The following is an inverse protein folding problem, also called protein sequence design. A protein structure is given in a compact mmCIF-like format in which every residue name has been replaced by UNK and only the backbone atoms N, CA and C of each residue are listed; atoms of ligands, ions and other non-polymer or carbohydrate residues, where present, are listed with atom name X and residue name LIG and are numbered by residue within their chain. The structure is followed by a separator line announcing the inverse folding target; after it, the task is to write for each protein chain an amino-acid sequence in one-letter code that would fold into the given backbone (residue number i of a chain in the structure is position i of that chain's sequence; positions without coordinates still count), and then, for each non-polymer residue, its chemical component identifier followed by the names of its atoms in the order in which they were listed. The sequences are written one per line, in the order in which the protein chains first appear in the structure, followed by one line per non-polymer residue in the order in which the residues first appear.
data_IF_138164610357
#
_entry.id   IF_138164610357
#
_cell.length_a   1.000
_cell.length_b   1.000
_cell.length_c   1.000
_cell.angle_alpha   90.00
_cell.angle_beta   90.00
_cell.angle_gamma   90.00
#
_symmetry.space_group_name_H-M   'P 1'
#
loop_
_entity.id
_entity.type
_entity.pdbx_description
1 polymer ?
#
# COMPACT_ATOMS: atom_id res chain seq x y z
N UNK A 1 -1.50 -14.35 -44.84
CA UNK A 1 -2.51 -12.86 -44.89
C UNK A 1 -1.42 -11.90 -44.33
N UNK A 2 -1.03 -10.69 -44.86
CA UNK A 2 -0.96 -9.49 -44.15
C UNK A 2 -2.06 -9.40 -42.92
N UNK A 3 -1.43 -9.26 -41.67
CA UNK A 3 -2.04 -9.17 -40.85
C UNK A 3 -1.69 -7.61 -40.29
N UNK A 4 -3.04 -6.55 -40.48
CA UNK A 4 -2.95 -5.11 -40.41
C UNK A 4 -3.56 -4.95 -38.98
N UNK A 5 -2.28 -4.09 -38.65
CA UNK A 5 -2.19 -3.43 -36.89
C UNK A 5 -4.00 -2.55 -37.17
N UNK A 6 -5.13 -2.59 -36.14
CA UNK A 6 -6.08 -2.02 -36.11
C UNK A 6 -5.91 -0.54 -35.27
N UNK A 7 -6.10 0.90 -36.23
CA UNK A 7 -5.69 1.89 -35.58
C UNK A 7 -6.42 2.77 -34.32
N UNK A 8 -7.12 1.87 -34.28
CA UNK A 8 -8.10 2.07 -32.95
C UNK A 8 -7.64 1.70 -31.58
N UNK A 9 -7.36 0.19 -31.90
CA UNK A 9 -6.72 -0.35 -30.44
C UNK A 9 -5.75 -1.27 -30.67
N UNK A 10 -4.42 -1.04 -31.82
CA UNK A 10 -3.26 -1.56 -31.98
C UNK A 10 -3.23 -3.11 -31.92
N UNK A 11 -4.31 -3.48 -32.05
CA UNK A 11 -4.40 -5.49 -32.07
C UNK A 11 -4.06 -5.52 -33.77
N UNK A 12 -3.48 -6.89 -33.69
CA UNK A 12 -3.18 -7.34 -35.00
C UNK A 12 -4.15 -8.15 -35.61
N UNK A 13 -5.18 -7.57 -35.21
CA UNK A 13 -6.65 -8.71 -35.80
C UNK A 13 -7.41 -7.76 -36.58
N UNK A 14 -6.96 -6.70 -37.67
CA UNK A 14 -7.61 -6.29 -38.52
C UNK A 14 -8.38 -7.05 -39.77
N UNK A 15 -9.29 -7.26 -40.06
CA UNK A 15 -9.59 -8.40 -41.30
C UNK A 15 -10.29 -7.75 -41.92
N UNK A 16 -9.95 -7.98 -43.35
CA UNK A 16 -10.53 -7.37 -44.30
C UNK A 16 -12.23 -8.04 -44.96
N UNK A 17 -12.61 -7.19 -45.13
CA UNK A 17 -14.69 -7.41 -45.37
C UNK A 17 -14.71 -7.44 -46.53
N UNK A 18 -14.21 -7.03 -47.59
CA UNK A 18 -14.48 -6.63 -48.90
C UNK A 18 -13.81 -5.46 -49.36
N UNK A 19 -13.77 -4.75 -50.60
CA UNK A 19 -12.39 -4.01 -51.19
C UNK A 19 -12.75 -2.64 -50.43
N UNK A 20 -11.30 -2.49 -49.84
CA UNK A 20 -11.38 -0.63 -48.79
C UNK A 20 -11.73 -1.03 -47.65
N UNK A 21 -12.53 -2.49 -47.38
CA UNK A 21 -13.17 -2.64 -45.92
C UNK A 21 -12.80 -3.62 -45.23
N UNK A 22 -12.07 -3.02 -43.94
CA UNK A 22 -11.77 -3.47 -42.75
C UNK A 22 -13.11 -3.98 -41.33
N UNK A 23 -12.18 -4.96 -40.90
CA UNK A 23 -13.26 -4.84 -39.43
C UNK A 23 -12.34 -5.61 -38.46
N UNK A 24 -12.07 -5.22 -37.70
CA UNK A 24 -11.25 -5.34 -36.19
C UNK A 24 -12.16 -6.45 -35.66
N UNK A 25 -11.64 -7.68 -35.04
CA UNK A 25 -12.43 -8.56 -34.26
C UNK A 25 -12.59 -8.17 -32.77
N UNK A 26 -11.34 -7.42 -32.32
CA UNK A 26 -11.27 -6.69 -30.95
C UNK A 26 -12.02 -5.65 -30.37
N UNK A 27 -12.23 -5.00 -31.18
CA UNK A 27 -12.74 -3.28 -30.58
C UNK A 27 -13.99 -3.26 -32.01
N UNK A 28 -14.04 -3.90 -32.45
CA UNK A 28 -15.24 -4.06 -33.68
C UNK A 28 -15.30 -2.99 -34.47
N UNK A 29 -14.35 -1.99 -34.61
CA UNK A 29 -14.33 -1.11 -35.80
C UNK A 29 -14.02 -1.53 -36.65
N UNK A 30 -14.74 -0.52 -37.78
CA UNK A 30 -15.49 -0.97 -39.13
C UNK A 30 -14.72 0.39 -39.46
N UNK A 31 -13.68 0.00 -40.64
CA UNK A 31 -12.82 0.99 -41.37
C UNK A 31 -13.38 1.06 -43.11
N UNK A 32 -13.30 1.70 -43.55
CA UNK A 32 -13.98 1.98 -45.12
C UNK A 32 -13.08 3.31 -45.65
N UNK A 33 -12.32 2.77 -46.43
CA UNK A 33 -12.05 3.84 -47.79
C UNK A 33 -10.92 4.69 -46.38
N UNK A 34 -10.40 3.83 -45.15
CA UNK A 34 -9.26 4.82 -44.65
C UNK A 34 -10.19 5.90 -43.56
N UNK A 35 -11.89 5.35 -43.24
CA UNK A 35 -12.38 6.73 -42.64
C UNK A 35 -13.11 5.39 -41.28
N UNK A 36 -13.26 5.79 -40.02
CA UNK A 36 -13.93 5.47 -39.39
C UNK A 36 -15.33 4.98 -39.33
N UNK A 37 -15.88 4.21 -39.82
CA UNK A 37 -17.80 4.52 -39.98
C UNK A 37 -18.51 4.08 -38.25
N UNK A 38 -19.02 5.09 -38.09
CA UNK A 38 -19.76 5.44 -36.84
C UNK A 38 -21.12 3.88 -36.66
N UNK A 39 -20.73 2.90 -35.60
CA UNK A 39 -21.60 1.90 -35.37
C UNK A 39 -22.90 1.68 -34.97
N UNK A 40 -23.49 3.51 -34.81
CA UNK A 40 -24.56 4.04 -34.52
C UNK A 40 -25.71 4.94 -35.85
N UNK A 41 -24.59 5.25 -36.39
CA UNK A 41 -24.94 6.23 -37.47
C UNK A 41 -25.05 5.66 -38.97
N UNK A 42 -23.64 5.43 -39.19
CA UNK A 42 -22.85 4.80 -40.08
C UNK A 42 -22.91 6.14 -41.05
N UNK A 43 -22.54 6.88 -40.14
CA UNK A 43 -21.29 7.87 -40.42
C UNK A 43 -20.21 7.81 -40.93
N UNK A 44 -19.06 8.27 -42.10
CA UNK A 44 -17.82 7.63 -42.24
C UNK A 44 -16.95 9.24 -40.86
N UNK A 45 -16.30 8.96 -40.73
CA UNK A 45 -15.54 9.78 -39.50
C UNK A 45 -13.95 9.79 -39.52
N UNK A 46 -13.02 10.92 -39.30
CA UNK A 46 -11.64 10.36 -39.51
C UNK A 46 -11.15 9.45 -38.20
N UNK A 47 -9.77 9.00 -38.55
CA UNK A 47 -9.67 7.81 -37.75
C UNK A 47 -9.35 8.85 -36.45
N UNK A 48 -8.94 9.75 -36.48
CA UNK A 48 -8.62 10.38 -34.95
C UNK A 48 -9.82 11.31 -34.56
N UNK A 49 -11.05 11.08 -34.90
CA UNK A 49 -12.13 11.28 -34.24
C UNK A 49 -12.78 10.22 -32.86
N UNK A 50 -12.26 11.11 -32.04
CA UNK A 50 -12.88 10.00 -30.80
C UNK A 50 -14.56 10.13 -30.91
N UNK A 51 -15.15 10.66 -31.26
CA UNK A 51 -16.74 11.02 -31.11
C UNK A 51 -17.30 11.73 -32.78
N UNK A 52 -18.82 10.67 -32.99
CA UNK A 52 -18.84 10.94 -33.97
C UNK A 52 -19.83 11.79 -34.11
N UNK A 53 -19.13 12.88 -35.31
CA UNK A 53 -19.75 14.33 -35.61
C UNK A 53 -21.26 14.26 -35.72
N UNK A 54 -21.81 13.25 -36.21
CA UNK A 54 -23.53 13.62 -36.62
C UNK A 54 -23.72 13.28 -35.20
N UNK A 55 -23.67 11.80 -34.48
CA UNK A 55 -24.74 11.67 -33.31
C UNK A 55 -24.08 11.86 -31.74
N UNK A 56 -22.92 12.11 -31.60
CA UNK A 56 -21.78 12.46 -30.90
C UNK A 56 -21.86 10.86 -30.55
N UNK A 57 -21.71 10.04 -30.99
CA UNK A 57 -21.45 8.70 -30.32
C UNK A 57 -19.76 8.08 -30.34
N UNK A 58 -19.41 7.67 -28.97
CA UNK A 58 -17.91 7.67 -29.01
C UNK A 58 -17.82 6.31 -29.89
N UNK A 59 -16.02 6.79 -31.18
CA UNK A 59 -15.85 5.87 -31.73
C UNK A 59 -15.10 5.50 -31.30
N UNK A 60 -14.02 5.55 -30.87
CA UNK A 60 -12.58 4.80 -29.69
C UNK A 60 -13.24 4.21 -28.38
N UNK A 61 -12.37 3.07 -28.22
CA UNK A 61 -12.63 2.45 -26.79
C UNK A 61 -12.32 3.08 -25.59
N UNK A 62 -11.14 4.43 -25.62
CA UNK A 62 -10.96 5.09 -24.75
C UNK A 62 -12.25 6.04 -24.34
N UNK A 63 -12.35 6.77 -25.73
CA UNK A 63 -13.83 7.67 -25.47
C UNK A 63 -15.34 7.18 -24.97
N UNK A 64 -15.96 5.79 -25.31
CA UNK A 64 -16.34 5.13 -24.49
C UNK A 64 -16.10 4.82 -22.92
N UNK A 65 -15.13 4.47 -22.77
CA UNK A 65 -14.94 4.61 -21.45
C UNK A 65 -14.88 5.72 -20.31
N UNK A 66 -14.25 6.64 -21.10
CA UNK A 66 -14.61 8.09 -20.42
C UNK A 66 -15.77 8.63 -20.56
N UNK A 67 -17.14 8.33 -21.59
CA UNK A 67 -18.18 8.91 -21.53
C UNK A 67 -19.12 8.21 -20.38
N UNK A 68 -18.80 6.67 -20.27
CA UNK A 68 -19.33 6.05 -19.14
C UNK A 68 -19.08 6.88 -17.48
N UNK A 69 -18.13 7.13 -17.77
CA UNK A 69 -17.47 7.89 -16.00
C UNK A 69 -18.23 9.25 -16.09
N UNK A 70 -18.03 10.21 -17.45
CA UNK A 70 -18.79 11.27 -16.85
C UNK A 70 -19.86 10.88 -16.93
N UNK A 71 -20.93 10.19 -17.22
CA UNK A 71 -22.59 9.90 -17.07
C UNK A 71 -22.84 9.08 -15.58
N UNK A 72 -21.49 8.22 -15.24
CA UNK A 72 -21.96 7.96 -13.61
C UNK A 72 -22.42 8.80 -12.72
N UNK A 73 -23.66 9.47 -12.60
CA UNK A 73 -23.93 10.41 -11.87
C UNK A 73 -23.94 9.43 -10.32
N UNK A 74 -23.21 10.83 -10.02
CA UNK A 74 -22.77 10.06 -8.04
C UNK A 74 -23.97 9.49 -7.64
N UNK A 75 -24.35 8.22 -7.52
CA UNK A 75 -24.96 7.00 -7.12
C UNK A 75 -25.49 7.36 -5.63
N UNK A 76 -26.37 7.92 -4.87
CA UNK A 76 -27.17 7.98 -3.75
C UNK A 76 -26.40 6.97 -3.02
N UNK A 77 -26.42 5.30 -3.01
CA UNK A 77 -25.92 4.60 -2.54
C UNK A 77 -24.32 4.45 -1.88
N UNK A 78 -23.98 4.82 -3.41
CA UNK A 78 -22.22 5.49 -2.75
C UNK A 78 -21.97 6.46 -1.70
N UNK A 79 -22.79 7.22 -1.56
CA UNK A 79 -22.97 8.69 -0.72
C UNK A 79 -23.44 7.92 1.05
N UNK A 80 -24.32 7.37 0.52
CA UNK A 80 -24.98 6.21 1.89
C UNK A 80 -23.97 5.50 2.08
N UNK A 81 -23.44 5.07 1.28
CA UNK A 81 -21.94 3.51 1.58
C UNK A 81 -21.08 4.81 2.69
N UNK A 82 -20.72 5.80 2.18
CA UNK A 82 -19.42 6.76 2.52
C UNK A 82 -20.15 7.24 4.08
N UNK A 83 -21.47 7.44 4.45
CA UNK A 83 -22.01 8.43 5.36
C UNK A 83 -21.82 6.71 6.92
N UNK A 84 -22.51 5.40 6.64
CA UNK A 84 -22.05 4.41 7.02
C UNK A 84 -20.72 4.48 7.65
N UNK A 85 -19.79 4.68 6.55
CA UNK A 85 -18.50 4.18 6.60
C UNK A 85 -17.87 5.39 8.08
N UNK A 86 -18.60 6.68 8.11
CA UNK A 86 -18.02 7.78 8.91
C UNK A 86 -18.44 7.38 10.10
N UNK A 87 -19.75 7.01 10.11
CA UNK A 87 -20.64 7.04 11.89
C UNK A 87 -19.73 5.96 12.53
N UNK A 88 -19.57 4.66 11.95
CA UNK A 88 -18.78 3.79 12.02
C UNK A 88 -17.24 4.08 12.64
N UNK A 89 -16.60 4.63 11.46
CA UNK A 89 -15.35 5.32 11.94
C UNK A 89 -15.42 6.17 13.29
N UNK A 90 -16.36 7.22 13.66
CA UNK A 90 -16.31 8.19 14.83
C UNK A 90 -17.19 7.26 16.00
N UNK A 91 -17.90 5.87 15.93
CA UNK A 91 -17.91 4.69 16.73
C UNK A 91 -17.09 3.81 17.22
N UNK A 92 -16.14 3.87 16.83
CA UNK A 92 -14.52 3.13 16.78
C UNK A 92 -13.43 3.71 17.38
N UNK A 93 -13.34 5.53 17.09
CA UNK A 93 -12.87 5.66 17.46
C UNK A 93 -12.65 6.34 19.36
N UNK A 94 -13.83 6.26 19.72
CA UNK A 94 -14.60 6.62 21.01
C UNK A 94 -13.93 5.19 21.65
N UNK A 95 -14.24 3.99 21.29
CA UNK A 95 -13.95 2.61 21.41
C UNK A 95 -12.59 2.67 21.54
N UNK A 96 -11.39 3.33 20.89
CA UNK A 96 -10.65 2.79 20.78
C UNK A 96 -9.37 4.14 21.92
N UNK A 97 -10.00 4.99 21.90
CA UNK A 97 -9.41 5.80 23.14
C UNK A 97 -9.67 5.44 24.29
N UNK A 98 -11.09 4.78 24.81
CA UNK A 98 -10.75 4.03 25.99
C UNK A 98 -9.81 2.75 26.54
N UNK A 99 -9.70 2.16 24.95
CA UNK A 99 -8.88 0.94 25.42
C UNK A 99 -7.32 1.81 25.14
N UNK A 100 -6.86 2.89 24.34
CA UNK A 100 -5.76 3.64 24.54
C UNK A 100 -5.47 3.57 26.39
N UNK A 101 -6.32 4.39 27.05
CA UNK A 101 -6.18 4.96 28.29
C UNK A 101 -6.02 3.44 29.11
N UNK A 102 -6.38 2.34 28.76
CA UNK A 102 -5.93 1.13 29.49
C UNK A 102 -4.72 0.69 29.77
N UNK A 103 -4.45 0.71 28.11
CA UNK A 103 -2.86 0.20 27.83
C UNK A 103 -1.67 1.24 28.40
N UNK A 104 -2.52 2.54 28.82
CA UNK A 104 -1.61 3.61 29.11
C UNK A 104 -1.20 3.31 30.76
N UNK A 105 -2.41 3.07 31.31
CA UNK A 105 -2.51 2.64 33.06
C UNK A 105 -1.32 1.12 33.07
N UNK A 106 -1.89 0.51 32.34
CA UNK A 106 -0.83 -0.65 32.27
C UNK A 106 0.61 -0.40 32.35
N UNK A 107 1.15 0.16 30.99
CA UNK A 107 2.63 0.72 30.90
C UNK A 107 3.27 1.61 32.07
N UNK A 108 2.29 2.50 32.77
CA UNK A 108 2.47 3.31 33.89
C UNK A 108 2.87 2.30 35.21
N UNK A 109 2.24 1.21 35.13
CA UNK A 109 2.55 0.18 36.36
C UNK A 109 3.59 -0.72 35.95
N UNK A 110 3.53 -1.47 34.95
CA UNK A 110 5.15 -1.87 34.38
C UNK A 110 6.32 -1.03 34.74
N UNK A 111 6.30 0.25 34.51
CA UNK A 111 7.72 1.32 34.23
C UNK A 111 7.39 1.62 36.07
N UNK A 112 6.29 1.64 36.57
CA UNK A 112 6.71 1.89 38.43
C UNK A 112 7.44 0.56 38.70
N UNK A 113 6.80 -0.83 38.61
CA UNK A 113 7.62 -1.96 39.15
C UNK A 113 9.18 -2.02 38.25
N UNK A 114 9.53 -1.61 37.05
CA UNK A 114 10.99 -1.89 37.00
C UNK A 114 11.81 -1.36 37.46
N UNK A 115 10.86 0.32 37.80
CA UNK A 115 11.98 0.86 38.79
C UNK A 115 12.51 0.93 39.99
N UNK A 116 11.35 0.00 40.64
CA UNK A 116 11.12 -0.73 41.95
C UNK A 116 12.50 -1.53 41.69
N UNK A 117 12.48 -2.86 41.14
CA UNK A 117 13.03 -3.92 41.03
C UNK A 117 14.41 -3.05 40.69
N UNK A 118 14.77 -1.98 39.73
CA UNK A 118 16.06 -1.21 39.23
C UNK A 118 16.90 -0.78 40.99
N UNK A 119 15.92 -0.29 41.29
CA UNK A 119 16.57 0.08 43.13
C UNK A 119 17.14 -0.85 43.64
N UNK A 120 16.34 -2.09 44.06
CA UNK A 120 16.43 -3.32 44.53
C UNK A 120 18.11 -3.65 43.99
N UNK A 121 18.28 -3.78 42.62
CA UNK A 121 19.31 -4.78 41.98
C UNK A 121 20.47 -3.49 42.54
N UNK A 122 20.15 -2.09 42.43
CA UNK A 122 21.64 -1.36 42.49
C UNK A 122 22.01 -1.64 44.16
N UNK A 123 21.23 -1.87 45.29
CA UNK A 123 21.28 -1.59 46.74
C UNK A 123 22.69 -3.30 46.30
N UNK A 124 21.74 -4.24 45.71
CA UNK A 124 22.08 -5.57 45.81
C UNK A 124 24.02 -5.58 45.20
N UNK A 125 23.94 -5.09 43.98
CA UNK A 125 25.00 -4.77 42.95
C UNK A 125 26.07 -4.30 44.08
N UNK A 126 25.85 -3.09 44.67
CA UNK A 126 27.21 -2.31 45.72
C UNK A 126 26.87 -3.06 46.68
N UNK A 127 26.45 -4.11 47.16
CA UNK A 127 27.35 -4.69 48.60
C UNK A 127 28.44 -5.84 47.74
N UNK A 128 27.80 -6.25 47.08
CA UNK A 128 28.37 -7.65 46.17
C UNK A 128 29.70 -7.10 45.61
N UNK A 129 30.05 -6.05 44.39
CA UNK A 129 30.83 -4.80 44.25
C UNK A 129 32.28 -4.65 45.87
N UNK A 130 31.17 -4.55 46.89
CA UNK A 130 31.88 -3.85 47.84
C UNK A 130 32.99 -5.57 48.45
N UNK A 131 32.29 -6.85 48.09
CA UNK A 131 32.66 -8.13 48.78
C UNK A 131 33.78 -8.31 47.36
N UNK A 132 33.64 -8.11 46.60
CA UNK A 132 34.55 -9.12 45.32
C UNK A 132 35.23 -8.18 45.33
N UNK A 133 35.59 -6.61 45.94
CA UNK A 133 37.14 -5.52 46.11
C UNK A 133 37.18 -6.28 47.13
N UNK A 134 36.77 -7.31 48.45
CA UNK A 134 37.67 -7.14 49.51
C UNK A 134 38.34 -8.36 49.30
N UNK A 135 37.58 -9.49 48.69
CA UNK A 135 37.94 -10.77 48.27
C UNK A 135 39.24 -10.57 47.17
N UNK A 136 39.05 -9.88 46.67
CA UNK A 136 40.37 -9.64 45.17
C UNK A 136 41.45 -8.89 45.42
N UNK A 137 41.20 -8.24 47.02
CA UNK A 137 42.15 -8.04 47.89
C UNK A 137 43.36 -8.70 48.61
N UNK A 138 41.98 -9.83 49.33
CA UNK A 138 43.07 -10.75 49.67
C UNK A 138 43.56 -11.79 48.76
N UNK A 139 42.81 -12.29 47.71
CA UNK A 139 43.76 -13.08 46.80
C UNK A 139 44.68 -12.56 46.46
N UNK A 140 45.07 -11.07 45.85
CA UNK A 140 45.93 -10.71 45.73
C UNK A 140 47.14 -10.49 46.18
N UNK A 141 47.07 -10.25 48.09
CA UNK A 141 48.27 -10.19 48.94
C UNK A 141 48.58 -11.70 49.10
N UNK A 142 47.85 -12.58 48.95
CA UNK A 142 48.49 -13.89 49.61
C UNK A 142 49.22 -14.62 48.22
N UNK A 143 48.46 -14.32 46.87
CA UNK A 143 49.85 -14.44 45.68
C UNK A 143 51.08 -13.85 45.88
N UNK A 144 50.42 -12.25 46.60
CA UNK A 144 52.12 -11.73 46.40
C UNK A 144 53.07 -12.64 47.69
N UNK A 145 52.70 -12.63 48.74
CA UNK A 145 53.02 -12.99 49.95
C UNK A 145 53.67 -14.50 49.23
N UNK A 146 53.27 -15.35 48.65
CA UNK A 146 53.55 -16.54 47.92
C UNK A 146 54.17 -16.85 47.32
N UNK A 147 54.72 -15.47 46.47
CA UNK A 147 55.65 -15.26 45.26
C UNK A 147 56.62 -14.80 45.83
N UNK A 148 56.83 -14.05 46.84
CA UNK A 148 57.74 -13.49 47.79
C UNK A 148 58.80 -14.38 48.18
N UNK A 149 57.71 -15.87 48.98
CA UNK A 149 58.47 -16.86 49.59
C UNK A 149 59.37 -17.56 48.05
N UNK A 150 58.59 -18.07 47.38
CA UNK A 150 59.41 -18.65 46.71
C UNK A 150 60.56 -17.90 45.78
N UNK A 151 60.58 -16.54 45.97
CA UNK A 151 61.47 -16.26 44.89
C UNK A 151 62.92 -16.22 46.01
N UNK A 152 62.37 -16.14 47.58
CA UNK A 152 63.47 -16.31 48.47
C UNK A 152 64.22 -17.69 49.04
N UNK A 153 63.72 -18.18 48.56
CA UNK A 153 64.12 -19.94 48.50
C UNK A 153 64.97 -20.24 47.78
#
# INVERSE_FOLDING_TARGET
MPTYECPICSEEKLVESGPSAYKCQHCRASILDGKLVCSACGKQNPLEAAKCETCQEPLTIFSRVVSRHSKSTRSWRLDQARDQANTLKAAEADASEVRMEVFLEIDRKRKTAEREAALMQEEADRQLFHYVRIGLGIFLAIVAVASLIIALV
#
